data_IF_080069485599
#
_entry.id   IF_080069485599
#
_cell.length_a   1.000
_cell.length_b   1.000
_cell.length_c   1.000
_cell.angle_alpha   90.00
_cell.angle_beta   90.00
_cell.angle_gamma   90.00
#
_symmetry.space_group_name_H-M   'P 1'
#
loop_
_entity.id
_entity.type
_entity.pdbx_description
1 polymer ?
#
# COMPACT_ATOMS: atom_id res chain seq x y z
N UNK A 1 23.39 -22.68 -3.05
CA UNK A 1 21.91 -22.19 -2.17
C UNK A 1 21.94 -22.04 -1.36
N UNK A 2 22.07 -20.68 -0.52
CA UNK A 2 22.86 -19.99 0.95
C UNK A 2 21.68 -19.47 1.12
N UNK A 3 20.99 -19.79 1.86
CA UNK A 3 20.34 -19.28 3.30
C UNK A 3 18.80 -19.02 2.42
N UNK A 4 17.37 -20.30 2.20
CA UNK A 4 16.72 -19.93 2.23
C UNK A 4 15.36 -19.44 3.52
N UNK A 5 16.17 -19.39 4.38
CA UNK A 5 15.69 -19.28 5.81
C UNK A 5 15.78 -17.49 6.34
N UNK A 6 17.01 -17.12 5.85
CA UNK A 6 17.17 -15.45 6.35
C UNK A 6 16.93 -14.46 4.81
N UNK A 7 16.68 -15.07 3.72
CA UNK A 7 15.65 -14.35 2.45
C UNK A 7 14.63 -14.28 2.98
N UNK A 8 14.00 -15.23 3.65
CA UNK A 8 12.39 -15.32 4.52
C UNK A 8 12.36 -13.85 5.12
N UNK A 9 12.91 -14.34 6.25
CA UNK A 9 13.17 -12.92 7.05
C UNK A 9 13.34 -11.81 6.79
N UNK A 10 14.18 -11.68 6.01
CA UNK A 10 14.41 -10.69 4.94
C UNK A 10 13.25 -10.13 4.24
N UNK A 11 12.58 -11.11 3.68
CA UNK A 11 11.97 -10.65 2.62
C UNK A 11 10.26 -10.31 3.76
N UNK A 12 10.18 -11.24 4.69
CA UNK A 12 9.21 -10.35 5.90
C UNK A 12 8.71 -9.55 6.27
N UNK A 13 10.38 -9.07 6.59
CA UNK A 13 10.13 -7.77 6.77
C UNK A 13 10.41 -6.21 5.86
N UNK A 14 10.65 -6.61 4.46
CA UNK A 14 10.77 -5.88 3.70
C UNK A 14 8.99 -5.77 3.09
N UNK A 15 8.47 -7.27 3.40
CA UNK A 15 6.99 -6.60 3.35
C UNK A 15 6.10 -5.91 4.00
N UNK A 16 6.60 -6.08 5.35
CA UNK A 16 5.77 -5.45 6.84
C UNK A 16 6.18 -3.75 6.38
N UNK A 17 7.35 -3.82 5.83
CA UNK A 17 7.92 -1.96 5.75
C UNK A 17 7.17 -1.52 4.40
N UNK A 18 6.71 -2.09 3.27
CA UNK A 18 5.98 -2.11 1.97
C UNK A 18 4.26 -1.86 3.17
N UNK A 19 3.93 -2.76 3.73
CA UNK A 19 3.02 -2.04 4.46
C UNK A 19 2.31 -0.55 5.27
N UNK A 20 3.88 -0.36 5.83
CA UNK A 20 3.53 0.70 6.73
C UNK A 20 3.76 1.78 5.75
N UNK A 21 4.49 1.89 4.48
CA UNK A 21 4.69 2.68 3.44
C UNK A 21 3.50 2.85 2.61
N UNK A 22 2.31 2.19 2.22
CA UNK A 22 1.26 2.01 1.58
C UNK A 22 0.61 2.79 3.20
N UNK A 23 0.77 2.47 4.21
CA UNK A 23 -0.33 3.67 5.36
C UNK A 23 0.02 4.66 5.40
N UNK A 24 1.18 5.00 4.96
CA UNK A 24 1.59 5.84 5.48
C UNK A 24 1.48 6.87 4.13
N UNK A 25 1.70 6.80 3.04
CA UNK A 25 0.90 7.36 1.93
C UNK A 25 -0.24 7.19 2.05
N UNK A 26 -1.11 6.62 2.35
CA UNK A 26 -2.34 7.02 2.60
C UNK A 26 -2.35 8.45 3.73
N UNK A 27 -2.05 8.09 4.62
CA UNK A 27 -2.01 9.42 5.81
C UNK A 27 -1.65 10.67 5.32
N UNK A 28 -0.32 10.49 4.28
CA UNK A 28 -0.05 11.93 3.73
C UNK A 28 -0.85 12.53 2.72
N UNK A 29 -2.25 11.24 2.66
CA UNK A 29 -3.11 12.15 1.32
C UNK A 29 -3.51 11.58 0.09
N UNK A 30 -2.15 10.51 -0.11
CA UNK A 30 -2.98 9.36 -1.01
C UNK A 30 -4.06 8.48 -1.40
N UNK A 31 -4.86 9.02 -1.98
CA UNK A 31 -6.49 8.31 -1.70
C UNK A 31 -6.65 7.27 -2.47
N UNK A 32 -5.60 7.46 -3.52
CA UNK A 32 -5.97 6.26 -4.39
C UNK A 32 -5.17 5.23 -4.82
N UNK A 33 -5.34 3.79 -5.46
CA UNK A 33 -4.22 3.42 -5.85
C UNK A 33 -2.95 3.94 -6.36
N UNK A 34 -3.23 4.75 -7.24
CA UNK A 34 -2.27 5.34 -8.47
C UNK A 34 -1.74 6.16 -7.67
N UNK A 35 -1.98 6.92 -6.93
CA UNK A 35 -1.45 8.15 -5.88
C UNK A 35 0.03 7.55 -5.22
N UNK A 36 -0.47 6.18 -4.22
CA UNK A 36 -0.15 4.98 -3.46
C UNK A 36 0.61 4.90 -3.90
N UNK A 37 0.65 4.11 -5.26
CA UNK A 37 1.33 3.79 -5.94
C UNK A 37 2.99 4.25 -6.71
N UNK A 38 2.39 5.57 -6.74
CA UNK A 38 3.56 6.83 -7.51
C UNK A 38 4.33 7.08 -5.85
N UNK A 39 3.77 7.28 -5.21
CA UNK A 39 4.05 7.50 -3.83
C UNK A 39 5.38 6.56 -3.26
N UNK A 40 4.81 5.43 -3.25
CA UNK A 40 5.51 3.80 -2.45
C UNK A 40 6.78 3.50 -4.05
N UNK A 41 6.28 3.75 -4.89
CA UNK A 41 7.03 3.35 -6.19
C UNK A 41 8.13 4.62 -6.88
N UNK A 42 8.19 5.38 -6.58
CA UNK A 42 8.85 6.39 -6.87
C UNK A 42 9.99 6.29 -7.87
N UNK A 43 10.19 6.40 -9.67
CA UNK A 43 11.04 5.85 -10.40
C UNK A 43 11.42 4.60 -10.63
N UNK A 44 10.44 4.11 -10.58
CA UNK A 44 10.35 2.78 -11.34
C UNK A 44 10.86 2.69 -12.49
N UNK A 45 10.61 2.18 -13.21
CA UNK A 45 10.71 2.10 -15.15
C UNK A 45 9.47 1.49 -14.78
N UNK A 46 8.59 2.11 -15.86
CA UNK A 46 7.06 2.54 -16.42
C UNK A 46 6.81 0.93 -17.24
N UNK A 47 7.61 0.65 -17.40
CA UNK A 47 7.30 -1.21 -17.53
C UNK A 47 6.45 -1.87 -16.51
N UNK A 48 7.24 -1.74 -15.49
CA UNK A 48 7.30 -2.08 -13.92
C UNK A 48 5.68 -2.08 -13.29
N UNK A 49 5.45 -0.37 -13.64
CA UNK A 49 3.73 -0.34 -13.22
C UNK A 49 2.75 -0.84 -13.00
N UNK A 50 2.52 -1.23 -14.32
CA UNK A 50 1.15 -2.28 -14.42
C UNK A 50 1.03 -3.28 -13.38
N UNK A 51 2.42 -4.15 -12.47
CA UNK A 51 2.73 -5.04 -12.49
C UNK A 51 2.65 -4.60 -10.67
N UNK A 52 3.28 -3.13 -10.52
CA UNK A 52 3.28 -2.67 -8.84
C UNK A 52 2.34 -2.21 -8.97
N UNK A 53 0.81 -1.54 -9.70
CA UNK A 53 -0.01 -1.91 -9.58
C UNK A 53 -1.57 -2.40 -8.87
N UNK A 54 -1.10 -3.97 -9.44
CA UNK A 54 -1.67 -4.72 -9.26
C UNK A 54 -1.51 -5.56 -7.98
N UNK A 55 -0.29 -5.26 -7.41
CA UNK A 55 0.43 -5.47 -6.04
C UNK A 55 0.01 -4.99 -5.28
N UNK A 56 -0.15 -3.62 -5.20
CA UNK A 56 -0.70 -2.47 -4.21
C UNK A 56 -2.44 -2.77 -4.37
N UNK A 57 -2.98 -3.22 -5.27
CA UNK A 57 -4.65 -3.22 -5.72
C UNK A 57 -4.64 -4.81 -4.19
N UNK A 58 -4.19 -5.62 -4.48
CA UNK A 58 -4.03 -6.83 -3.48
C UNK A 58 -3.72 -6.65 -1.68
N UNK A 59 -2.73 -5.76 -1.66
CA UNK A 59 -2.04 -5.14 -0.20
C UNK A 59 -3.50 -4.24 -0.13
N UNK A 60 -3.80 -3.23 -0.34
CA UNK A 60 -4.63 -2.18 -0.01
C UNK A 60 -6.26 -3.36 0.49
N UNK A 61 -6.46 -4.28 -0.56
CA UNK A 61 -7.63 -5.07 -0.33
C UNK A 61 -7.84 -5.62 0.40
N UNK A 62 -6.35 -6.53 1.05
CA UNK A 62 -6.02 -6.83 2.61
C UNK A 62 -5.47 -6.24 3.67
N UNK A 63 -5.47 -5.13 3.85
CA UNK A 63 -5.53 -3.97 4.64
C UNK A 63 -6.57 -3.39 4.98
N UNK A 64 -8.04 -3.59 3.99
CA UNK A 64 -8.99 -2.95 4.25
C UNK A 64 -9.80 -4.05 4.93
N UNK A 65 -9.65 -6.04 4.47
CA UNK A 65 -10.10 -6.74 4.79
C UNK A 65 -9.57 -6.74 6.68
N UNK A 66 -8.19 -6.25 7.14
CA UNK A 66 -7.54 -6.36 8.14
C UNK A 66 -8.63 -5.32 8.88
N UNK A 67 -9.20 -4.27 8.57
CA UNK A 67 -9.87 -3.03 9.02
C UNK A 67 -8.72 -1.93 9.30
N UNK A 68 -7.55 -2.27 8.68
CA UNK A 68 -6.09 -1.62 8.72
C UNK A 68 -6.29 0.30 7.63
N UNK A 69 -6.98 0.15 7.11
CA UNK A 69 -7.89 0.87 5.90
C UNK A 69 -8.73 0.78 5.48
N UNK A 70 -9.53 1.87 5.48
CA UNK A 70 -11.20 1.95 5.26
C UNK A 70 -11.29 2.70 3.47
N UNK A 71 -12.73 2.36 3.12
CA UNK A 71 -13.27 2.86 1.63
C UNK A 71 -14.51 3.91 1.89
N UNK A 72 -13.69 4.92 1.43
CA UNK A 72 -14.88 6.25 1.35
C UNK A 72 -15.20 6.55 0.65
N UNK A 73 -16.91 6.76 0.01
CA UNK A 73 -16.94 7.53 -1.38
C UNK A 73 -17.29 8.62 -0.50
N UNK A 74 -16.50 9.55 -1.35
CA UNK A 74 -16.54 11.36 -0.81
C UNK A 74 -17.69 11.90 -2.06
N UNK A 75 -17.87 11.36 -3.09
CA UNK A 75 -18.83 11.91 -3.74
C UNK A 75 -19.58 10.78 -4.76
N UNK A 76 -20.33 11.07 -6.06
CA UNK A 76 -21.45 9.86 -6.23
C UNK A 76 -20.50 9.15 -7.95
N UNK A 77 -19.18 9.30 -7.07
CA UNK A 77 -18.45 8.16 -8.40
C UNK A 77 -16.83 8.17 -7.70
N UNK A 78 -16.56 8.74 -6.76
CA UNK A 78 -14.77 8.37 -6.32
C UNK A 78 -15.13 8.21 -4.83
N UNK A 79 -14.43 6.60 -5.11
CA UNK A 79 -13.99 6.10 -3.59
C UNK A 79 -13.08 6.42 -3.25
N UNK A 80 -12.42 6.75 -1.84
CA UNK A 80 -11.32 6.76 -1.90
C UNK A 80 -10.62 5.82 -0.77
N UNK A 81 -9.81 5.64 -0.18
CA UNK A 81 -8.65 4.85 0.69
C UNK A 81 -8.22 6.09 1.72
N UNK A 82 -8.72 5.75 3.06
CA UNK A 82 -8.26 6.01 4.01
C UNK A 82 -7.82 5.64 5.38
N UNK A 83 -6.93 6.08 6.32
CA UNK A 83 -6.77 5.20 7.40
C UNK A 83 -7.72 5.64 8.59
N UNK A 84 -8.39 4.59 8.67
CA UNK A 84 -9.31 4.34 10.19
C UNK A 84 -8.70 5.15 11.13
N UNK A 85 -9.55 6.13 12.12
CA UNK A 85 -8.91 6.24 13.49
C UNK A 85 -7.02 6.66 13.49
N UNK A 86 -6.54 7.30 12.44
CA UNK A 86 -5.12 8.61 11.95
C UNK A 86 -5.68 9.56 12.65
N UNK A 87 -6.30 10.03 13.57
CA UNK A 87 -6.56 10.97 14.69
C UNK A 87 -5.36 10.92 15.09
N UNK A 88 -4.08 12.75 14.62
CA UNK A 88 -2.90 12.67 15.40
C UNK A 88 -2.84 12.20 16.81
N UNK A 89 -2.59 11.79 17.43
CA UNK A 89 -1.84 12.23 18.74
C UNK A 89 -0.84 13.25 18.67
#
# INVERSE_FOLDING_TARGET
>A
IEDAAGAVAIYIEHRKQRELQLIEAVGNGAATVREITEAVYAGIDPRLVPAALAQVEVQLQKLISENRLSLESTSASEMRVFVPGGGIE
#
